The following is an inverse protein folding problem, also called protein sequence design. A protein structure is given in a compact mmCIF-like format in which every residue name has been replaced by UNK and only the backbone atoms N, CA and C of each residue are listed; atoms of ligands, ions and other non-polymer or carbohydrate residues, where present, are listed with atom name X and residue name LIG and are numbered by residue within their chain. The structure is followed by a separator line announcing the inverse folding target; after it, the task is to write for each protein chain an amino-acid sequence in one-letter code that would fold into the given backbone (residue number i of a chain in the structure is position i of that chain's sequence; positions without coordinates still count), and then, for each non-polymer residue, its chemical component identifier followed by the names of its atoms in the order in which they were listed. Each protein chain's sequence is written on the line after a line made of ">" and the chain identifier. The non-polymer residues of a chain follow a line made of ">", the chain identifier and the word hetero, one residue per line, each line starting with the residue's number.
data_IF_954439114874
#
_entry.id   IF_954439114874
#
_cell.length_a   1.000
_cell.length_b   1.000
_cell.length_c   1.000
_cell.angle_alpha   90.00
_cell.angle_beta   90.00
_cell.angle_gamma   90.00
#
_symmetry.space_group_name_H-M   'P 1'
#
loop_
_entity.id
_entity.type
_entity.pdbx_description
1 polymer ?
#
# COMPACT_ATOMS: atom_id res chain seq x y z
N UNK A 1 16.88 -6.42 -19.40
CA UNK A 1 17.54 -7.68 -18.13
C UNK A 1 16.22 -6.97 -17.08
N UNK A 2 15.64 -7.56 -16.48
CA UNK A 2 14.44 -7.13 -15.77
C UNK A 2 14.93 -6.72 -14.14
N UNK A 3 14.82 -5.62 -14.19
CA UNK A 3 15.42 -4.17 -12.53
C UNK A 3 14.47 -5.02 -11.64
N UNK A 4 15.24 -5.93 -10.98
CA UNK A 4 14.92 -6.65 -9.85
C UNK A 4 13.83 -5.15 -8.92
N UNK A 5 12.67 -5.60 -8.25
CA UNK A 5 11.97 -4.63 -7.55
C UNK A 5 11.80 -4.95 -6.40
N UNK A 6 12.28 -3.46 -5.39
CA UNK A 6 12.35 -3.63 -4.25
C UNK A 6 11.43 -2.92 -3.69
N UNK A 7 11.03 -3.41 -2.33
CA UNK A 7 10.43 -2.03 -1.41
C UNK A 7 11.19 -1.90 -0.11
N UNK A 8 11.60 -0.70 -0.17
CA UNK A 8 12.23 -0.05 0.22
C UNK A 8 11.81 1.30 0.81
N UNK A 9 12.46 2.28 2.08
CA UNK A 9 11.96 3.49 2.46
C UNK A 9 13.33 4.48 1.26
N UNK A 10 13.16 5.30 1.02
CA UNK A 10 13.97 6.24 -0.25
C UNK A 10 14.79 6.96 0.54
N UNK A 11 16.12 6.76 0.19
CA UNK A 11 17.11 8.06 1.25
C UNK A 11 17.08 9.21 0.88
N UNK A 12 17.52 9.97 1.77
CA UNK A 12 17.38 11.18 1.71
C UNK A 12 17.65 12.08 0.50
N UNK A 13 18.74 11.75 -0.15
CA UNK A 13 19.63 11.86 -1.46
C UNK A 13 18.15 11.41 -2.88
N UNK A 14 17.13 10.90 -2.72
CA UNK A 14 16.20 10.46 -3.68
C UNK A 14 14.86 11.44 -3.75
N UNK A 15 15.00 12.52 -2.80
CA UNK A 15 13.59 13.39 -2.17
C UNK A 15 13.21 13.58 -3.76
N UNK A 16 14.03 14.79 -5.11
CA UNK A 16 13.49 14.61 -6.27
C UNK A 16 12.28 13.74 -6.71
N UNK A 17 13.05 12.39 -6.84
CA UNK A 17 12.48 11.46 -7.15
C UNK A 17 11.27 10.90 -6.60
N UNK A 18 11.37 11.08 -5.27
CA UNK A 18 10.59 10.66 -3.98
C UNK A 18 9.23 12.28 -4.72
N UNK A 19 9.01 13.09 -4.94
CA UNK A 19 8.66 14.08 -5.43
C UNK A 19 8.09 14.23 -6.87
N UNK A 20 8.71 13.81 -7.91
CA UNK A 20 8.15 13.06 -8.95
C UNK A 20 7.14 12.08 -8.45
N UNK A 21 7.51 11.03 -8.12
CA UNK A 21 6.31 9.92 -7.75
C UNK A 21 5.08 10.34 -6.97
N UNK A 22 5.28 11.15 -6.06
CA UNK A 22 4.00 12.10 -5.48
C UNK A 22 3.12 13.16 -6.28
N UNK A 23 3.98 13.58 -7.35
CA UNK A 23 3.32 14.66 -8.19
C UNK A 23 2.43 14.34 -8.95
N UNK A 24 3.27 12.71 -9.82
CA UNK A 24 2.82 12.13 -11.17
C UNK A 24 1.27 11.05 -10.42
N UNK A 25 1.15 11.34 -9.22
CA UNK A 25 -0.17 9.95 -8.75
C UNK A 25 -1.18 10.86 -7.89
N UNK A 26 -0.30 11.84 -6.84
CA UNK A 26 -1.53 12.58 -6.02
C UNK A 26 -2.75 13.42 -6.91
N UNK A 27 -2.72 13.48 -8.23
CA UNK A 27 -4.06 13.92 -9.37
C UNK A 27 -5.00 13.15 -9.13
N UNK A 28 -4.84 11.96 -9.13
CA UNK A 28 -5.66 10.99 -9.37
C UNK A 28 -5.75 10.06 -7.89
N UNK A 29 -4.74 9.96 -7.22
CA UNK A 29 -4.71 9.26 -5.69
C UNK A 29 -4.54 10.37 -4.65
N UNK A 30 -5.50 10.81 -4.35
CA UNK A 30 -4.99 12.21 -3.17
C UNK A 30 -4.00 11.92 -2.01
N UNK A 31 -4.16 10.31 -1.21
CA UNK A 31 -3.44 9.56 -0.56
C UNK A 31 -2.39 8.82 -1.21
N UNK A 32 -1.56 9.39 -1.92
CA UNK A 32 -0.88 8.06 -2.14
C UNK A 32 0.66 7.85 -1.34
N UNK A 33 0.97 9.64 -0.99
CA UNK A 33 1.61 9.57 0.19
C UNK A 33 0.65 10.04 1.80
N UNK A 34 0.22 9.00 2.74
CA UNK A 34 -0.05 9.12 3.72
C UNK A 34 0.56 10.04 4.86
N UNK A 35 -0.15 10.80 5.81
CA UNK A 35 0.64 11.60 6.63
C UNK A 35 1.91 12.37 5.97
N UNK A 36 1.52 12.99 4.67
CA UNK A 36 2.71 13.81 3.69
C UNK A 36 2.09 15.05 4.23
N UNK A 37 2.68 16.23 4.43
CA UNK A 37 1.74 17.59 3.92
C UNK A 37 2.94 18.09 3.11
N UNK A 38 2.09 18.83 2.29
CA UNK A 38 2.68 19.74 1.18
C UNK A 38 3.96 20.52 1.78
N UNK A 39 5.42 20.67 1.19
CA UNK A 39 6.30 20.66 1.95
C UNK A 39 6.93 20.91 2.97
N UNK A 40 6.41 19.04 3.03
CA UNK A 40 7.03 18.72 3.81
C UNK A 40 8.84 17.92 3.05
N UNK A 41 9.94 17.62 4.31
CA UNK A 41 10.64 17.69 3.69
C UNK A 41 11.19 16.10 3.62
N UNK A 42 11.36 15.31 2.63
CA UNK A 42 11.66 14.06 3.08
C UNK A 42 12.09 13.27 4.40
N UNK A 43 12.93 14.19 4.97
CA UNK A 43 13.56 13.28 6.22
C UNK A 43 12.25 13.30 7.00
N UNK A 44 11.80 14.83 7.18
CA UNK A 44 10.62 14.51 8.13
C UNK A 44 9.34 13.64 7.88
N UNK A 45 9.51 13.22 6.62
CA UNK A 45 8.50 12.54 6.12
C UNK A 45 8.91 10.74 6.48
N UNK A 46 10.07 10.92 6.56
CA UNK A 46 10.80 9.50 7.14
C UNK A 46 10.55 9.22 8.65
N UNK A 47 11.30 10.29 8.86
CA UNK A 47 10.42 10.22 11.17
C UNK A 47 8.75 9.94 11.33
N UNK A 48 8.00 10.61 10.50
CA UNK A 48 6.55 10.45 10.54
C UNK A 48 6.37 8.94 10.35
N UNK A 49 6.75 8.13 9.40
CA UNK A 49 6.74 6.63 8.88
C UNK A 49 7.15 6.17 9.73
N UNK A 50 8.61 6.26 10.99
CA UNK A 50 8.77 5.45 11.71
C UNK A 50 8.02 5.59 12.89
N UNK A 51 7.46 6.25 13.13
CA UNK A 51 6.50 6.67 14.13
C UNK A 51 5.25 5.99 14.03
N UNK A 52 4.50 6.17 12.75
CA UNK A 52 3.42 4.82 12.29
C UNK A 52 3.58 3.42 12.80
N UNK A 53 5.00 3.55 12.47
CA UNK A 53 5.26 2.07 12.37
C UNK A 53 5.86 1.50 13.77
N UNK A 54 6.10 2.67 15.01
CA UNK A 54 6.21 1.85 16.01
C UNK A 54 4.95 1.86 16.58
N UNK A 55 3.44 2.49 16.29
CA UNK A 55 2.33 3.01 17.11
C UNK A 55 2.41 4.02 18.01
N UNK A 56 3.16 5.24 17.17
CA UNK A 56 3.22 6.56 17.91
C UNK A 56 2.57 7.53 17.42
N UNK A 57 2.17 8.51 17.92
CA UNK A 57 0.85 9.06 17.66
C UNK A 57 -0.03 8.95 16.84
N UNK A 58 -0.47 7.72 17.25
CA UNK A 58 -1.56 7.55 16.24
C UNK A 58 -3.19 8.32 16.57
N UNK A 59 -3.89 8.55 15.76
CA UNK A 59 -5.25 8.47 15.67
C UNK A 59 -6.10 7.61 16.20
N UNK A 60 -6.79 7.94 16.91
CA UNK A 60 -8.22 6.19 17.26
C UNK A 60 -8.46 5.65 16.33
N UNK A 61 -8.45 6.07 15.21
CA UNK A 61 -8.66 5.33 14.02
C UNK A 61 -7.40 4.88 12.88
N UNK A 62 -6.43 4.87 13.23
CA UNK A 62 -5.45 4.18 13.12
C UNK A 62 -4.61 3.19 13.83
N UNK A 63 -3.86 2.34 12.98
CA UNK A 63 -3.29 1.14 13.89
C UNK A 63 -1.86 1.18 12.89
N UNK A 64 -0.83 0.69 13.58
CA UNK A 64 0.55 0.82 13.54
C UNK A 64 0.75 0.26 11.80
N UNK A 65 1.39 0.63 11.08
CA UNK A 65 1.65 0.25 9.60
C UNK A 65 3.11 0.45 9.34
N UNK A 66 3.16 -0.51 8.35
CA UNK A 66 4.39 -0.29 7.73
C UNK A 66 4.58 0.00 6.48
N UNK A 67 5.17 1.43 5.89
CA UNK A 67 4.91 2.45 4.48
C UNK A 67 6.14 1.76 3.80
N UNK A 68 6.34 1.40 2.42
CA UNK A 68 7.28 1.44 1.66
C UNK A 68 7.19 1.89 0.39
N UNK A 69 8.30 2.24 -0.35
CA UNK A 69 8.18 2.33 -1.75
C UNK A 69 8.39 1.84 -2.39
N UNK A 70 8.15 1.36 -3.73
CA UNK A 70 8.45 0.09 -5.09
C UNK A 70 9.49 0.93 -5.70
N UNK A 71 10.80 0.31 -5.88
CA UNK A 71 12.02 0.67 -6.37
C UNK A 71 12.01 -0.20 -7.57
N UNK A 72 12.01 -0.06 -8.63
CA UNK A 72 12.78 -0.50 -10.06
C UNK A 72 14.08 0.20 -10.51
N UNK A 73 14.80 -0.26 -10.28
CA UNK A 73 16.58 0.50 -10.07
C UNK A 73 16.09 1.91 -9.21
N UNK A 74 16.07 2.59 -10.16
CA UNK A 74 16.49 4.10 -9.63
C UNK A 74 15.25 5.07 -8.93
N UNK A 75 14.23 4.47 -10.06
CA UNK A 75 13.05 4.83 -9.94
C UNK A 75 11.60 4.24 -9.00
N UNK A 76 11.12 5.14 -8.57
CA UNK A 76 9.87 5.20 -7.91
C UNK A 76 8.61 4.73 -8.45
N UNK A 77 8.26 3.00 -8.63
CA UNK A 77 6.93 2.59 -9.30
C UNK A 77 5.81 2.51 -8.78
N UNK A 78 5.28 2.74 -7.34
CA UNK A 78 4.99 2.66 -6.24
C UNK A 78 4.82 2.95 -4.93
N UNK A 79 3.92 2.42 -4.15
CA UNK A 79 4.03 2.28 -2.55
C UNK A 79 3.26 1.27 -2.45
N UNK A 80 3.49 0.48 -0.94
CA UNK A 80 2.51 -0.12 -0.38
C UNK A 80 2.45 0.02 1.43
N UNK A 81 1.33 0.31 2.34
CA UNK A 81 0.93 0.35 3.29
C UNK A 81 0.44 -1.35 3.99
N UNK A 82 1.11 -1.69 5.17
CA UNK A 82 0.88 -2.79 5.47
C UNK A 82 0.56 -2.57 6.76
N UNK A 83 -0.71 -2.80 7.32
CA UNK A 83 -1.52 -2.50 8.69
C UNK A 83 -0.88 -4.19 9.58
N UNK A 84 -0.59 -3.74 10.94
CA UNK A 84 -0.10 -4.36 11.48
C UNK A 84 -1.24 -5.64 12.10
N UNK A 85 -2.13 -4.46 12.27
CA UNK A 85 -3.34 -5.07 12.53
C UNK A 85 -4.85 -4.90 12.22
N UNK A 86 -6.17 -5.23 12.04
CA UNK A 86 -7.18 -4.59 11.51
C UNK A 86 -7.82 -4.28 13.16
N UNK A 87 -8.51 -2.85 12.87
CA UNK A 87 -9.97 -2.48 13.72
C UNK A 87 -10.76 -2.03 13.00
N UNK A 88 -12.04 -2.06 13.00
CA UNK A 88 -13.48 -2.39 12.51
C UNK A 88 -13.64 -1.98 11.14
N UNK A 89 -13.10 -0.65 10.97
CA UNK A 89 -13.05 -0.30 9.53
C UNK A 89 -11.92 -0.89 8.60
N UNK A 90 -11.19 -1.41 9.20
CA UNK A 90 -9.89 -1.79 8.15
C UNK A 90 -10.40 -3.04 7.97
N UNK A 91 -11.43 -4.42 8.90
CA UNK A 91 -11.40 -5.56 8.45
C UNK A 91 -12.49 -5.16 7.82
N UNK A 92 -13.45 -4.20 7.70
CA UNK A 92 -14.40 -4.30 6.76
C UNK A 92 -14.44 -3.85 5.44
N UNK A 93 -12.83 -2.78 4.93
CA UNK A 93 -13.33 -1.87 3.85
C UNK A 93 -11.92 -1.79 3.24
N UNK A 94 -10.86 -1.70 4.75
CA UNK A 94 -9.22 -1.28 4.05
C UNK A 94 -8.58 -2.58 3.77
N UNK A 95 -8.47 -3.64 4.91
CA UNK A 95 -7.79 -4.38 4.52
C UNK A 95 -6.54 -4.36 5.54
N UNK A 96 -5.60 -5.29 5.15
CA UNK A 96 -4.12 -5.11 6.07
C UNK A 96 -2.97 -4.82 4.83
N UNK A 97 -3.16 -4.86 3.41
CA UNK A 97 -2.24 -4.10 2.72
C UNK A 97 -2.77 -3.63 1.59
N UNK A 98 -2.07 -1.99 1.67
CA UNK A 98 -3.19 -1.28 0.57
C UNK A 98 -1.82 -1.04 -0.34
N UNK A 99 -1.92 -0.55 -1.86
CA UNK A 99 -0.84 -0.63 -2.72
C UNK A 99 -1.30 0.48 -3.63
N UNK A 100 -0.22 1.49 -4.65
CA UNK A 100 -0.90 2.19 -5.83
C UNK A 100 0.40 2.38 -6.30
N UNK A 101 -0.14 2.08 -7.70
CA UNK A 101 1.09 2.07 -8.75
C UNK A 101 1.14 3.29 -10.02
N UNK A 102 2.17 3.83 -9.47
CA UNK A 102 2.53 5.21 -10.07
C UNK A 102 1.64 5.56 -11.51
N UNK A 103 1.34 5.99 -12.01
CA UNK A 103 0.65 6.11 -13.15
C UNK A 103 1.36 5.13 -14.84
N UNK A 104 2.33 5.99 -14.76
CA UNK A 104 2.81 5.56 -15.80
C UNK A 104 4.11 4.44 -15.92
N UNK A 105 4.00 3.59 -14.87
CA UNK A 105 4.28 2.34 -14.53
C UNK A 105 3.28 1.11 -14.72
N UNK A 106 1.85 1.67 -14.75
CA UNK A 106 0.87 0.52 -14.50
C UNK A 106 0.64 -0.33 -15.94
N UNK A 107 0.21 -1.52 -15.95
CA UNK A 107 0.07 -2.37 -16.38
C UNK A 107 1.35 -3.56 -17.30
N UNK A 108 2.03 -2.79 -16.04
CA UNK A 108 3.61 -3.65 -16.10
C UNK A 108 3.98 -4.80 -15.29
N UNK A 109 2.64 -5.14 -14.47
CA UNK A 109 3.19 -6.01 -13.36
C UNK A 109 3.45 -5.86 -11.83
N UNK A 110 4.29 -4.84 -12.16
CA UNK A 110 4.19 -4.09 -10.96
C UNK A 110 3.24 -4.55 -9.51
N UNK A 111 2.00 -4.31 -9.71
CA UNK A 111 1.45 -4.31 -8.52
C UNK A 111 1.16 -6.22 -8.03
N UNK A 112 1.51 -6.51 -9.02
CA UNK A 112 1.45 -8.53 -8.34
C UNK A 112 2.54 -8.48 -7.94
N UNK A 113 3.76 -7.55 -8.20
CA UNK A 113 4.94 -7.89 -7.89
C UNK A 113 5.44 -7.46 -6.35
N UNK A 114 4.26 -5.73 -5.86
CA UNK A 114 4.71 -5.63 -5.12
C UNK A 114 3.76 -5.89 -3.97
N UNK A 115 2.61 -6.43 -4.11
CA UNK A 115 1.88 -7.62 -3.50
C UNK A 115 2.52 -8.75 -2.77
N UNK A 116 2.85 -9.70 -3.84
CA UNK A 116 3.88 -10.57 -3.20
C UNK A 116 4.87 -9.89 -2.20
N UNK A 117 5.91 -9.16 -2.69
CA UNK A 117 6.84 -9.19 -1.67
C UNK A 117 5.99 -8.27 -0.33
N UNK A 118 5.25 -7.65 -0.34
CA UNK A 118 4.29 -6.75 0.77
C UNK A 118 4.21 -8.47 1.37
N UNK A 119 3.35 -9.09 1.19
CA UNK A 119 2.59 -10.31 2.19
C UNK A 119 3.63 -11.39 2.44
N UNK A 120 5.76 -11.35 1.89
CA UNK A 120 6.56 -11.74 2.62
C UNK A 120 6.89 -10.93 3.84
N UNK A 121 6.66 -9.66 3.44
CA UNK A 121 7.34 -8.87 4.79
C UNK A 121 6.08 -8.78 5.75
N UNK A 122 4.81 -9.00 5.48
CA UNK A 122 3.65 -8.95 6.56
C UNK A 122 3.96 -10.67 7.23
N UNK A 123 4.56 -11.53 6.37
CA UNK A 123 4.64 -13.13 7.39
C UNK A 123 6.23 -13.21 7.92
N UNK A 124 6.90 -12.46 7.47
CA UNK A 124 8.45 -12.71 7.93
C UNK A 124 8.87 -12.06 9.03
N UNK A 125 8.50 -10.27 8.91
CA UNK A 125 8.82 -9.40 9.86
C UNK A 125 7.42 -9.33 10.86
N UNK A 126 6.25 -9.28 9.85
CA UNK A 126 5.58 -8.68 11.43
C UNK A 126 4.41 -10.29 11.95
N UNK A 127 4.66 -11.35 11.39
CA UNK A 127 4.31 -12.91 11.94
C UNK A 127 2.92 -12.93 11.47
N UNK A 128 1.87 -11.75 10.30
CA UNK A 128 0.61 -12.21 10.00
C UNK A 128 0.64 -13.39 9.34
N UNK A 129 -0.17 -14.21 9.86
CA UNK A 129 -0.39 -15.50 8.72
C UNK A 129 -2.08 -15.65 8.08
N UNK A 130 -2.61 -14.58 8.00
CA UNK A 130 -3.94 -14.33 7.00
C UNK A 130 -4.11 -12.86 6.71
N UNK A 131 -3.91 -12.70 5.58
CA UNK A 131 -4.01 -11.01 5.25
C UNK A 131 -5.75 -10.60 4.89
N UNK A 132 -6.35 -9.60 4.79
CA UNK A 132 -7.29 -9.55 4.11
C UNK A 132 -6.77 -8.45 3.41
N UNK A 133 -7.21 -8.49 2.01
CA UNK A 133 -6.61 -7.28 0.69
C UNK A 133 -8.17 -7.02 0.64
N UNK A 134 -8.36 -5.56 0.45
CA UNK A 134 -9.71 -5.45 -0.24
C UNK A 134 -9.66 -4.19 -1.35
N UNK A 135 -10.35 -3.90 -2.91
CA UNK A 135 -10.39 -3.11 -3.99
C UNK A 135 -12.00 -2.99 -4.00
N UNK A 136 -12.25 -1.88 -4.95
CA UNK A 136 -13.43 -1.59 -5.41
C UNK A 136 -13.73 -2.91 -6.47
N UNK A 137 -14.91 -2.93 -6.62
CA UNK A 137 -15.69 -4.27 -6.83
C UNK A 137 -15.07 -4.42 -8.46
N UNK A 138 -15.18 -2.46 -9.32
CA UNK A 138 -14.96 -2.33 -10.46
C UNK A 138 -13.76 -2.30 -10.96
N UNK A 139 -12.81 -2.75 -9.79
CA UNK A 139 -11.31 -2.41 -10.00
C UNK A 139 -10.78 -3.50 -10.36
N UNK A 140 -10.94 -3.93 -11.69
CA UNK A 140 -10.20 -5.06 -12.54
C UNK A 140 -8.76 -5.41 -12.30
N UNK A 141 -8.28 -3.85 -12.15
CA UNK A 141 -6.75 -4.60 -11.98
C UNK A 141 -6.35 -5.30 -10.58
N UNK A 142 -6.88 -4.57 -9.93
CA UNK A 142 -6.41 -4.91 -8.54
C UNK A 142 -6.73 -6.36 -8.04
N UNK A 143 -8.55 -6.85 -8.74
CA UNK A 143 -8.74 -8.03 -8.88
C UNK A 143 -7.92 -9.33 -9.06
N UNK A 144 -7.55 -8.84 -10.33
CA UNK A 144 -6.55 -9.80 -11.08
C UNK A 144 -5.18 -9.89 -10.32
N UNK A 145 -4.65 -8.77 -9.62
CA UNK A 145 -3.19 -8.61 -8.68
C UNK A 145 -3.41 -9.39 -7.28
N UNK A 146 -4.70 -9.46 -6.71
CA UNK A 146 -4.91 -10.38 -5.68
C UNK A 146 -5.50 -11.53 -5.83
N UNK A 147 -5.86 -11.72 -6.77
CA UNK A 147 -6.08 -13.66 -6.78
C UNK A 147 -4.82 -13.83 -7.36
N UNK A 148 -3.80 -13.49 -8.24
CA UNK A 148 -2.74 -13.93 -8.53
C UNK A 148 -1.52 -13.86 -7.18
N UNK A 149 -2.53 -13.38 -6.47
CA UNK A 149 -1.04 -13.80 -4.89
C UNK A 149 -2.20 -14.24 -4.07
N UNK A 150 -3.09 -15.26 -4.59
CA UNK A 150 -3.82 -16.42 -4.09
C UNK A 150 -4.86 -15.94 -2.98
N UNK A 151 -5.25 -14.80 -3.80
CA UNK A 151 -6.49 -14.02 -2.89
C UNK A 151 -7.77 -14.99 -3.43
N UNK A 152 -8.35 -15.52 -1.95
CA UNK A 152 -9.87 -15.89 -2.28
C UNK A 152 -11.21 -14.89 -1.52
N UNK A 153 -11.76 -14.48 -2.84
CA UNK A 153 -13.01 -13.99 -2.35
C UNK A 153 -13.89 -14.02 -1.15
N UNK A 154 -13.85 -13.18 -0.17
CA UNK A 154 -14.92 -13.61 0.87
C UNK A 154 -16.41 -13.32 0.64
N UNK A 155 -16.67 -11.77 0.36
CA UNK A 155 -17.45 -11.48 0.04
C UNK A 155 -17.50 -9.92 -0.54
N UNK A 156 -18.64 -9.32 -0.95
CA UNK A 156 -18.92 -8.08 -1.57
C UNK A 156 -19.40 -7.79 -0.36
N UNK A 157 -18.68 -6.06 0.21
CA UNK A 157 -19.39 -5.11 1.13
C UNK A 157 -19.85 -4.28 0.50
N UNK A 158 -21.35 -3.74 0.76
CA UNK A 158 -21.83 -2.73 0.11
C UNK A 158 -22.26 -1.66 1.47
N UNK A 159 -22.68 -0.58 1.42
CA UNK A 159 -23.28 0.37 2.05
C UNK A 159 -23.75 1.49 1.65
N UNK A 160 -24.58 2.66 1.94
CA UNK A 160 -24.90 4.14 1.74
C UNK A 160 -23.37 5.01 2.51
N UNK A 161 -22.64 4.42 2.84
CA UNK A 161 -21.35 4.82 3.36
C UNK A 161 -20.35 4.67 2.44
N UNK A 162 -20.23 3.83 1.64
CA UNK A 162 -19.49 3.46 0.58
C UNK A 162 -19.63 3.87 -1.00
N UNK A 163 -18.74 4.95 -1.60
CA UNK A 163 -18.91 5.09 -2.96
C UNK A 163 -19.10 4.17 -3.90
N UNK A 164 -18.47 2.60 -3.23
CA UNK A 164 -18.63 1.60 -4.32
C UNK A 164 -18.83 0.63 -3.38
N UNK A 165 -19.01 -0.60 -3.92
CA UNK A 165 -18.79 -1.87 -3.53
C UNK A 165 -17.79 -2.29 -3.29
N UNK A 166 -17.04 -2.69 -2.36
CA UNK A 166 -15.46 -3.56 -1.75
C UNK A 166 -15.87 -4.83 -1.99
N UNK A 167 -14.89 -5.58 -2.61
CA UNK A 167 -14.61 -6.92 -2.70
C UNK A 167 -13.21 -7.26 -1.36
N UNK A 168 -13.84 -8.17 -0.83
CA UNK A 168 -12.87 -8.66 0.60
C UNK A 168 -12.43 -9.95 0.08
N UNK A 169 -10.49 -10.17 0.02
CA UNK A 169 -10.06 -11.00 -0.30
C UNK A 169 -9.33 -11.61 0.60
N UNK A 170 -9.00 -12.99 0.85
CA UNK A 170 -7.87 -13.57 2.33
C UNK A 170 -7.42 -13.88 1.64
N UNK A 171 -5.86 -13.68 1.83
CA UNK A 171 -4.86 -14.46 1.48
C UNK A 171 -4.13 -15.27 2.97
N UNK A 172 -3.84 -16.96 2.47
CA UNK A 172 -3.22 -17.39 3.58
C UNK A 172 -1.74 -17.28 3.52
N UNK A 173 -0.87 -17.35 4.36
CA UNK A 173 0.88 -17.18 4.42
C UNK A 173 1.78 -18.22 4.71
#
# INVERSE_FOLDING_TARGET
>A
MSTELVLRLPDETEEAEFLRAHHATSPEVPFFLHFYQEGMALRQYLVVLAEQERGEHLSSNHVPSTFLFAFAGSRIVGRVSIRHSLNAVLERVGGHIGYVVVPEFRRCGYATAMLRLALRIARDKLGIRRVLVTCDDDNVGSIKTIERNGGVLENVVEGRDLDKPKRRYWIEL
#
